data_IF_427363810149
#
_entry.id   IF_427363810149
#
_cell.length_a   1.000
_cell.length_b   1.000
_cell.length_c   1.000
_cell.angle_alpha   90.00
_cell.angle_beta   90.00
_cell.angle_gamma   90.00
#
_symmetry.space_group_name_H-M   'P 1'
#
loop_
_entity.id
_entity.type
_entity.pdbx_description
1 polymer ?
#
# COMPACT_ATOMS: atom_id res chain seq x y z
N UNK A 1 27.05 -13.07 -11.80
CA UNK A 1 27.24 -13.28 -9.76
C UNK A 1 26.84 -12.00 -9.40
N UNK A 2 26.69 -10.99 -9.67
CA UNK A 2 26.20 -9.43 -8.87
C UNK A 2 24.68 -9.70 -8.59
N UNK A 3 24.03 -10.00 -10.06
CA UNK A 3 22.36 -10.29 -10.07
C UNK A 3 22.02 -11.42 -9.00
N UNK A 4 22.86 -12.84 -9.24
CA UNK A 4 21.99 -14.01 -8.84
C UNK A 4 22.10 -13.88 -7.61
N UNK A 5 23.28 -12.74 -6.54
CA UNK A 5 23.52 -12.10 -5.24
C UNK A 5 22.08 -11.17 -4.98
N UNK A 6 21.79 -10.59 -5.56
CA UNK A 6 20.98 -9.68 -5.67
C UNK A 6 19.47 -10.02 -5.49
N UNK A 7 19.01 -11.51 -6.20
CA UNK A 7 17.74 -11.94 -6.47
C UNK A 7 18.11 -12.68 -5.12
N UNK A 8 18.98 -13.58 -4.81
CA UNK A 8 18.84 -14.56 -3.38
C UNK A 8 18.62 -13.71 -2.13
N UNK A 9 19.32 -12.73 -2.07
CA UNK A 9 19.46 -11.61 -1.03
C UNK A 9 17.62 -11.25 -1.08
N UNK A 10 16.83 -10.68 -2.15
CA UNK A 10 15.27 -10.29 -1.88
C UNK A 10 14.69 -11.65 -2.09
N UNK A 11 14.85 -12.99 -2.20
CA UNK A 11 14.04 -14.06 -1.37
C UNK A 11 14.41 -14.21 -0.52
N UNK A 12 15.40 -14.13 0.36
CA UNK A 12 16.11 -14.32 1.22
C UNK A 12 14.93 -13.65 2.56
N UNK A 13 15.20 -11.93 1.67
CA UNK A 13 13.99 -11.66 2.90
C UNK A 13 12.11 -11.49 2.53
N UNK A 14 12.31 -11.91 1.13
CA UNK A 14 11.00 -12.66 0.98
C UNK A 14 10.60 -13.93 2.04
N UNK A 15 11.93 -14.39 2.03
CA UNK A 15 11.48 -15.98 3.12
C UNK A 15 11.06 -15.68 4.42
N UNK A 16 11.80 -14.60 4.84
CA UNK A 16 12.12 -14.05 6.57
C UNK A 16 10.67 -13.62 7.24
N UNK A 17 10.09 -12.29 5.56
CA UNK A 17 8.79 -11.98 5.57
C UNK A 17 7.82 -12.73 6.16
N UNK A 18 7.51 -14.29 5.19
CA UNK A 18 6.55 -15.12 4.82
C UNK A 18 7.07 -15.67 6.47
N UNK A 19 8.25 -15.86 7.24
CA UNK A 19 8.28 -16.13 8.61
C UNK A 19 8.11 -15.78 9.65
N UNK A 20 7.25 -14.64 9.65
CA UNK A 20 6.21 -13.95 10.54
C UNK A 20 5.48 -14.79 11.27
N UNK A 21 5.77 -15.14 12.28
CA UNK A 21 4.77 -15.87 13.21
C UNK A 21 3.48 -15.31 14.17
N UNK A 22 3.70 -13.88 14.19
CA UNK A 22 2.69 -12.87 15.00
C UNK A 22 1.68 -12.84 13.74
N UNK A 23 0.61 -13.42 13.76
CA UNK A 23 -0.57 -13.26 12.63
C UNK A 23 -1.14 -11.78 13.19
N UNK A 24 -0.91 -10.94 13.51
CA UNK A 24 -1.64 -9.98 13.75
C UNK A 24 -0.54 -8.75 13.11
N UNK A 25 0.95 -9.01 13.15
CA UNK A 25 1.91 -8.58 12.25
C UNK A 25 1.65 -8.73 10.82
N UNK A 26 1.93 -10.31 10.92
CA UNK A 26 1.68 -10.14 9.34
C UNK A 26 0.50 -10.14 8.56
N UNK A 27 -0.42 -10.24 9.27
CA UNK A 27 -1.89 -9.49 8.92
C UNK A 27 -1.74 -7.88 7.96
N UNK A 28 -0.86 -7.16 9.56
CA UNK A 28 -0.66 -5.88 8.73
C UNK A 28 -0.16 -5.47 7.79
N UNK A 29 1.10 -6.33 7.70
CA UNK A 29 1.99 -6.34 6.74
C UNK A 29 1.36 -6.76 5.33
N UNK A 30 0.84 -7.76 5.48
CA UNK A 30 0.04 -8.06 3.97
C UNK A 30 -1.16 -7.23 3.43
N UNK A 31 -1.61 -6.06 4.42
CA UNK A 31 -2.46 -5.22 4.41
C UNK A 31 -1.78 -3.87 3.81
N UNK A 32 -0.27 -3.51 4.09
CA UNK A 32 -0.03 -2.50 4.07
C UNK A 32 0.94 -2.88 2.54
N UNK A 33 1.06 -4.21 2.32
CA UNK A 33 1.67 -5.28 0.94
C UNK A 33 0.35 -4.67 -0.24
N UNK A 34 -0.94 -5.16 -0.21
CA UNK A 34 -1.99 -4.94 -0.29
C UNK A 34 -2.24 -3.72 -0.97
N UNK A 35 -2.24 -2.53 -0.16
CA UNK A 35 -2.60 -1.54 -0.82
C UNK A 35 -1.48 -0.77 -1.86
N UNK A 36 -0.24 -1.19 -1.46
CA UNK A 36 1.02 -0.81 -2.12
C UNK A 36 0.83 -1.17 -3.81
N UNK A 37 0.29 -2.92 -3.53
CA UNK A 37 -0.43 -3.33 -4.88
C UNK A 37 -1.75 -2.96 -5.70
N UNK A 38 -1.83 -2.42 -5.14
CA UNK A 38 -3.49 -1.25 -5.90
C UNK A 38 -2.95 -0.36 -5.92
N UNK A 39 -1.83 0.69 -5.29
CA UNK A 39 -1.55 1.74 -6.05
C UNK A 39 -0.83 1.37 -6.99
N UNK A 40 0.02 1.10 -7.42
CA UNK A 40 0.74 0.92 -8.71
C UNK A 40 -0.03 0.63 -9.92
N UNK A 41 -1.32 -0.33 -10.23
CA UNK A 41 -2.16 -0.10 -11.77
C UNK A 41 -2.61 0.89 -11.29
N UNK A 42 -3.00 1.61 -10.33
CA UNK A 42 -4.07 2.41 -10.08
C UNK A 42 -3.40 3.91 -10.96
N UNK A 43 -1.75 3.88 -10.07
CA UNK A 43 -1.25 5.14 -10.68
C UNK A 43 -0.84 4.82 -12.00
N UNK A 44 -0.29 3.96 -13.07
CA UNK A 44 -0.53 3.92 -13.97
C UNK A 44 -1.64 4.20 -14.79
N UNK A 45 -3.32 3.79 -14.42
CA UNK A 45 -4.13 4.30 -14.65
C UNK A 45 -4.55 5.46 -15.13
N UNK A 46 -3.83 6.36 -13.92
CA UNK A 46 -4.14 7.60 -13.34
C UNK A 46 -3.67 8.25 -14.73
N UNK A 47 -2.34 8.40 -14.62
CA UNK A 47 -1.66 8.32 -15.97
C UNK A 47 -1.57 8.32 -17.42
N UNK A 48 -2.17 7.46 -17.73
CA UNK A 48 -3.07 6.78 -18.74
C UNK A 48 -4.77 7.85 -19.01
N UNK A 49 -4.62 8.52 -17.68
CA UNK A 49 -6.51 9.47 -17.99
C UNK A 49 -7.03 8.34 -17.79
N UNK A 50 -7.40 6.88 -17.46
CA UNK A 50 -7.99 6.05 -17.39
C UNK A 50 -8.97 6.43 -16.23
N UNK A 51 -8.69 6.83 -15.28
CA UNK A 51 -9.22 7.29 -13.91
C UNK A 51 -8.80 9.07 -13.45
N UNK A 52 -9.73 9.23 -12.78
CA UNK A 52 -9.55 10.86 -12.11
C UNK A 52 -9.18 10.89 -10.94
N UNK A 53 -8.76 9.48 -10.56
CA UNK A 53 -8.04 9.88 -8.78
C UNK A 53 -7.11 8.57 -8.38
N UNK A 54 -5.88 9.11 -7.55
CA UNK A 54 -5.61 7.97 -7.22
C UNK A 54 -6.43 7.72 -5.82
N UNK A 55 -5.63 6.27 -5.13
CA UNK A 55 -6.46 6.17 -3.72
C UNK A 55 -6.11 6.94 -2.51
N UNK A 56 -4.75 7.47 -2.80
CA UNK A 56 -4.38 8.61 -1.76
C UNK A 56 -5.07 10.14 -1.74
N UNK A 57 -5.84 10.35 -3.31
CA UNK A 57 -6.64 11.47 -3.56
C UNK A 57 -8.31 10.83 -2.67
N UNK A 58 -8.64 9.66 -2.96
CA UNK A 58 -9.96 9.20 -2.45
C UNK A 58 -9.91 9.20 -1.03
N UNK A 59 -9.12 8.74 -0.18
CA UNK A 59 -8.58 8.92 1.21
C UNK A 59 -8.29 9.97 1.69
N UNK A 60 -8.07 10.75 1.35
CA UNK A 60 -7.31 12.21 1.53
C UNK A 60 -8.59 13.01 1.85
N UNK A 61 -9.86 13.12 0.72
CA UNK A 61 -11.05 12.99 0.71
C UNK A 61 -11.68 13.49 1.94
N UNK A 62 -11.35 12.38 2.89
CA UNK A 62 -11.75 12.12 4.35
C UNK A 62 -11.85 13.78 5.26
N UNK A 63 -10.66 14.18 5.02
CA UNK A 63 -10.01 15.45 5.22
C UNK A 63 -10.05 17.20 4.93
N UNK A 64 -10.55 16.23 3.75
CA UNK A 64 -10.01 18.11 3.00
C UNK A 64 -10.90 17.83 1.92
N UNK A 65 -11.31 18.87 1.05
CA UNK A 65 -12.63 19.08 0.03
C UNK A 65 -11.81 18.39 -0.78
N UNK A 66 -12.55 17.67 -1.96
CA UNK A 66 -11.86 17.17 -3.01
C UNK A 66 -11.08 17.84 -3.90
N UNK A 67 -10.84 18.95 -4.24
CA UNK A 67 -10.23 19.22 -5.12
C UNK A 67 -8.74 20.31 -4.43
N UNK A 68 -8.83 19.78 -2.81
CA UNK A 68 -7.84 20.09 -2.42
C UNK A 68 -6.83 19.07 -1.86
N UNK A 69 -7.21 17.90 -2.60
CA UNK A 69 -7.01 16.54 -2.56
C UNK A 69 -5.21 16.67 -3.43
N UNK A 70 -5.03 17.29 -4.68
CA UNK A 70 -4.03 16.91 -5.26
C UNK A 70 -3.29 18.22 -4.93
N UNK A 71 -2.93 18.88 -3.64
CA UNK A 71 -2.16 19.22 -3.34
C UNK A 71 -1.20 18.33 -2.42
N UNK A 72 0.53 18.21 -2.47
CA UNK A 72 0.82 17.28 -2.29
C UNK A 72 0.60 17.09 -1.19
N UNK A 73 0.70 17.86 0.31
CA UNK A 73 0.53 17.38 1.80
C UNK A 73 -0.71 17.12 1.89
N UNK A 74 -1.86 16.78 0.77
CA UNK A 74 -3.29 16.08 1.60
C UNK A 74 -3.38 14.98 0.53
N UNK A 75 -2.52 14.71 -0.31
CA UNK A 75 -2.33 13.10 -0.86
C UNK A 75 -1.59 12.66 -0.40
N UNK A 76 -0.19 13.00 0.49
CA UNK A 76 0.55 12.11 1.37
C UNK A 76 -0.45 12.04 2.35
N UNK A 77 -0.99 13.38 2.90
CA UNK A 77 -1.65 12.69 4.56
C UNK A 77 -2.68 11.27 4.01
N UNK A 78 -3.57 11.21 2.50
CA UNK A 78 -4.44 10.62 2.07
C UNK A 78 -4.15 8.75 1.82
N UNK A 79 -2.68 9.11 0.92
CA UNK A 79 -2.09 7.92 0.95
C UNK A 79 -1.74 6.99 2.22
N UNK A 80 -1.19 7.91 3.24
CA UNK A 80 -0.44 7.18 4.78
C UNK A 80 -2.32 6.83 5.26
N UNK A 81 -3.25 7.23 4.90
CA UNK A 81 -4.70 7.30 5.25
C UNK A 81 -5.05 5.52 4.92
N UNK A 82 -4.66 5.88 3.51
CA UNK A 82 -5.20 4.54 2.90
C UNK A 82 -4.41 2.55 3.23
N UNK A 83 -2.86 3.44 3.64
CA UNK A 83 -2.23 2.57 3.52
C UNK A 83 -2.44 2.04 4.96
N UNK A 84 -2.76 2.71 6.17
CA UNK A 84 -3.21 2.56 7.46
C UNK A 84 -4.45 1.82 7.51
N UNK A 85 -5.50 2.02 6.38
CA UNK A 85 -6.98 1.40 6.74
C UNK A 85 -6.93 0.25 5.78
N UNK A 86 -6.03 -0.08 5.36
CA UNK A 86 -5.82 -1.94 4.53
C UNK A 86 -4.81 -2.58 5.71
N UNK A 87 -4.09 -1.38 6.49
CA UNK A 87 -3.24 -2.69 7.25
C UNK A 87 -4.27 -3.15 8.90
N UNK A 88 -5.17 -2.14 8.99
CA UNK A 88 -5.94 -2.28 9.94
C UNK A 88 -7.32 -3.41 9.32
N UNK A 89 -8.00 -3.59 8.55
CA UNK A 89 -8.52 -3.94 8.05
C UNK A 89 -8.43 -5.30 7.41
N UNK A 90 -7.29 -5.68 7.07
CA UNK A 90 -6.18 -7.19 6.94
C UNK A 90 -6.30 -7.80 8.54
N UNK A 91 -6.40 -7.62 9.51
CA UNK A 91 -6.36 -7.98 10.78
C UNK A 91 -7.45 -9.06 10.99
N UNK A 92 -8.70 -8.58 10.81
CA UNK A 92 -9.94 -9.46 10.52
C UNK A 92 -10.36 -10.39 9.92
N UNK A 93 -9.34 -9.90 8.56
CA UNK A 93 -9.43 -10.80 7.51
C UNK A 93 -8.68 -12.02 7.06
N UNK A 94 -7.93 -11.98 7.94
CA UNK A 94 -6.49 -12.92 7.90
C UNK A 94 -6.13 -13.27 9.33
N UNK A 95 -6.98 -13.79 10.91
CA UNK A 95 -6.47 -13.79 11.52
C UNK A 95 -7.20 -14.88 12.12
N UNK A 96 -8.49 -15.24 11.55
CA UNK A 96 -9.75 -16.38 11.79
C UNK A 96 -9.27 -17.62 10.77
#
# INVERSE_FOLDING_TARGET
>A
MEQLNSLMRFLKTIQRILKIKDSIAASIFSGVLGTVAMDIPNLLFWRAKRTEALYGHIAGSVYVRPFRTNQRKNFILGQITHHITGAALAIPLTTF
#
